data_IF_215890242682
#
_entry.id   IF_215890242682
#
_cell.length_a   1.000
_cell.length_b   1.000
_cell.length_c   1.000
_cell.angle_alpha   90.00
_cell.angle_beta   90.00
_cell.angle_gamma   90.00
#
_symmetry.space_group_name_H-M   'P 1'
#
loop_
_entity.id
_entity.type
_entity.pdbx_description
1 polymer ?
#
# COMPACT_ATOMS: atom_id res chain seq x y z
N UNK A 1 -4.95 -23.49 2.39
CA UNK A 1 -4.90 -22.24 3.73
C UNK A 1 -4.49 -21.55 3.37
N UNK A 2 -5.39 -20.37 2.94
CA UNK A 2 -5.24 -18.81 3.13
C UNK A 2 -5.13 -18.22 4.76
N UNK A 3 -4.26 -17.38 5.14
CA UNK A 3 -3.93 -16.60 6.09
C UNK A 3 -5.66 -16.03 6.33
N UNK A 4 -5.02 -15.54 7.68
CA UNK A 4 -6.54 -14.82 7.97
C UNK A 4 -6.41 -13.41 7.51
N UNK A 5 -7.10 -12.77 6.66
CA UNK A 5 -7.32 -11.07 6.54
C UNK A 5 -7.11 -10.35 7.97
N UNK A 6 -6.20 -10.24 8.22
CA UNK A 6 -6.44 -8.73 9.29
C UNK A 6 -7.84 -7.65 9.04
N UNK A 7 -9.05 -8.24 9.04
CA UNK A 7 -9.83 -7.08 9.53
C UNK A 7 -9.47 -6.24 10.44
N UNK A 8 -9.25 -5.06 10.20
CA UNK A 8 -10.01 -3.90 11.34
C UNK A 8 -11.13 -4.57 12.20
N UNK A 9 -11.30 -4.55 13.40
CA UNK A 9 -12.38 -4.95 14.07
C UNK A 9 -12.54 -3.13 14.05
N UNK A 10 -14.45 -3.40 13.71
CA UNK A 10 -14.74 -1.72 14.36
C UNK A 10 -15.13 -1.80 15.28
N UNK A 11 -13.98 -0.52 16.33
CA UNK A 11 -14.65 -0.57 17.57
C UNK A 11 -15.94 -0.80 18.29
N UNK A 12 -15.80 -1.79 19.17
CA UNK A 12 -17.08 -2.54 20.09
C UNK A 12 -16.23 -1.94 21.19
N UNK A 13 -16.27 -1.16 21.82
CA UNK A 13 -16.28 -0.53 23.34
C UNK A 13 -15.21 -1.51 24.08
N UNK A 14 -14.15 -1.22 23.98
CA UNK A 14 -13.01 -1.60 25.15
C UNK A 14 -13.13 -1.45 25.99
N UNK A 15 -13.85 -1.52 27.18
CA UNK A 15 -13.94 -1.28 28.60
C UNK A 15 -13.18 -1.49 29.20
N UNK A 16 -11.68 -0.73 29.43
CA UNK A 16 -11.37 -0.69 30.58
C UNK A 16 -10.85 -1.54 31.76
N UNK A 17 -9.71 -1.85 31.57
CA UNK A 17 -9.51 -2.95 32.54
C UNK A 17 -8.10 -2.44 33.25
N UNK A 18 -7.53 -1.04 32.66
CA UNK A 18 -6.78 -0.68 33.30
C UNK A 18 -6.75 0.51 34.66
N UNK A 19 -8.18 -0.04 35.19
CA UNK A 19 -8.14 0.30 36.47
C UNK A 19 -7.94 -0.03 37.68
N UNK A 20 -8.16 -1.17 37.65
CA UNK A 20 -7.89 -2.79 38.92
C UNK A 20 -6.64 -3.99 39.23
N UNK A 21 -5.99 -3.62 38.49
CA UNK A 21 -4.77 -4.05 38.18
C UNK A 21 -3.52 -3.82 39.69
N UNK A 22 -4.34 -2.91 40.22
CA UNK A 22 -3.27 -2.57 41.69
C UNK A 22 -3.36 -3.74 42.82
N UNK A 23 -3.61 -5.31 42.26
CA UNK A 23 -3.47 -6.49 43.02
C UNK A 23 -2.14 -7.10 42.92
N UNK A 24 -0.97 -6.96 44.02
CA UNK A 24 -0.14 -7.64 44.16
C UNK A 24 0.71 -8.61 43.56
N UNK A 25 1.81 -8.37 42.28
CA UNK A 25 2.73 -9.24 41.86
C UNK A 25 4.19 -8.70 43.04
N UNK A 26 3.81 -9.61 44.14
CA UNK A 26 5.14 -9.56 44.70
C UNK A 26 6.17 -10.75 44.36
N UNK A 27 7.27 -10.13 44.42
CA UNK A 27 8.64 -10.85 44.06
C UNK A 27 9.80 -11.52 43.02
N UNK A 28 8.80 -10.88 41.56
CA UNK A 28 9.63 -10.75 40.27
C UNK A 28 9.94 -9.74 40.10
N UNK A 29 11.58 -9.54 40.24
CA UNK A 29 12.65 -8.69 39.84
C UNK A 29 12.42 -8.35 38.12
N UNK A 30 11.20 -7.21 38.50
CA UNK A 30 10.47 -7.23 36.70
C UNK A 30 11.90 -6.38 36.46
N UNK A 31 12.85 -7.18 34.59
CA UNK A 31 13.50 -6.59 34.29
C UNK A 31 13.02 -4.82 34.36
N UNK A 32 13.64 -4.06 34.09
CA UNK A 32 13.73 -2.93 34.36
C UNK A 32 13.96 -2.21 31.84
N UNK A 33 13.04 -2.36 31.82
CA UNK A 33 13.67 -1.67 29.97
C UNK A 33 13.92 -0.52 29.79
N UNK A 34 14.95 -0.19 29.86
CA UNK A 34 15.45 1.58 29.52
C UNK A 34 15.17 1.44 28.33
N UNK A 35 14.05 2.81 28.28
CA UNK A 35 13.72 3.07 26.33
C UNK A 35 14.54 4.72 26.28
N UNK A 36 15.52 4.23 24.96
CA UNK A 36 16.17 5.24 24.30
C UNK A 36 14.64 6.58 23.45
N UNK A 37 14.15 7.51 24.05
CA UNK A 37 12.87 8.01 24.02
C UNK A 37 13.18 9.41 22.84
N UNK A 38 12.91 9.74 21.85
CA UNK A 38 13.35 10.84 20.73
C UNK A 38 13.38 11.87 21.48
N UNK A 39 14.40 13.22 21.69
CA UNK A 39 14.10 14.25 22.05
C UNK A 39 12.70 15.14 21.92
N UNK A 40 11.86 15.13 20.90
CA UNK A 40 10.61 15.80 20.27
C UNK A 40 9.51 15.51 21.09
N UNK A 41 9.14 14.21 22.21
CA UNK A 41 8.12 13.58 22.60
C UNK A 41 8.39 14.64 23.73
N UNK A 42 6.80 15.00 24.12
CA UNK A 42 6.12 15.63 25.65
C UNK A 42 6.40 14.93 26.50
N UNK A 43 6.25 15.29 27.85
CA UNK A 43 6.58 14.50 28.99
C UNK A 43 5.85 13.58 29.60
N UNK A 44 4.36 14.02 28.68
CA UNK A 44 3.26 13.02 28.91
C UNK A 44 3.62 11.60 28.14
N UNK A 45 3.76 12.27 26.87
CA UNK A 45 3.83 10.43 25.75
C UNK A 45 5.13 9.71 26.43
N UNK A 46 6.26 10.36 27.36
CA UNK A 46 7.29 9.78 27.47
C UNK A 46 6.76 9.13 28.53
N UNK A 47 5.93 9.66 29.93
CA UNK A 47 5.62 9.19 30.94
C UNK A 47 4.53 8.01 30.22
N UNK A 48 3.79 7.58 29.36
CA UNK A 48 2.65 6.95 28.65
C UNK A 48 3.73 5.58 28.13
N UNK A 49 4.74 5.98 27.40
CA UNK A 49 5.51 4.83 26.48
C UNK A 49 6.12 4.14 27.73
N UNK A 50 6.86 4.73 28.83
CA UNK A 50 7.45 4.12 29.70
C UNK A 50 6.59 3.21 30.92
N UNK A 51 5.58 3.57 31.14
CA UNK A 51 4.76 2.89 31.85
C UNK A 51 4.00 2.11 31.02
N UNK A 52 4.28 1.79 29.50
CA UNK A 52 4.18 0.64 28.48
C UNK A 52 4.91 -0.43 29.10
N UNK A 53 6.26 0.16 28.59
CA UNK A 53 7.36 -0.51 28.78
C UNK A 53 7.58 -1.40 30.18
N UNK A 54 7.29 -0.67 31.35
CA UNK A 54 7.06 -0.96 32.17
C UNK A 54 6.52 -2.53 32.45
N UNK A 55 4.76 -1.90 32.07
CA UNK A 55 3.74 -3.09 31.87
C UNK A 55 3.97 -4.37 31.33
N UNK A 56 4.14 -4.12 30.34
CA UNK A 56 4.77 -4.91 28.99
C UNK A 56 5.80 -6.00 29.30
N UNK A 57 7.09 -5.52 29.86
CA UNK A 57 8.42 -5.68 30.69
C UNK A 57 8.28 -6.98 31.73
N UNK A 58 7.01 -6.83 32.44
CA UNK A 58 6.51 -7.60 33.59
C UNK A 58 5.84 -8.61 33.08
N UNK A 59 4.81 -8.49 31.91
CA UNK A 59 3.93 -9.20 31.66
C UNK A 59 4.03 -10.41 30.63
N UNK A 60 5.54 -9.78 29.78
CA UNK A 60 5.83 -10.62 28.80
C UNK A 60 7.27 -11.32 29.36
N UNK A 61 8.05 -10.97 30.15
CA UNK A 61 9.49 -11.36 30.73
C UNK A 61 10.44 -11.22 29.34
N UNK A 62 10.97 -12.05 29.51
CA UNK A 62 12.07 -12.75 28.06
C UNK A 62 11.16 -12.70 26.54
N UNK A 63 10.08 -12.66 26.35
CA UNK A 63 9.23 -12.79 25.24
C UNK A 63 9.53 -11.53 24.66
N UNK A 64 9.49 -9.85 25.77
CA UNK A 64 9.13 -8.96 24.92
C UNK A 64 11.10 -8.71 24.23
N UNK A 65 10.77 -8.58 23.06
CA UNK A 65 12.08 -8.13 22.31
C UNK A 65 12.45 -7.13 21.91
N UNK A 66 11.43 -5.87 21.69
CA UNK A 66 11.85 -4.72 21.76
C UNK A 66 10.62 -3.76 21.29
N UNK A 67 10.57 -2.76 21.55
CA UNK A 67 10.19 -1.71 21.13
C UNK A 67 10.11 -0.41 20.59
N UNK A 68 9.20 -0.26 19.24
CA UNK A 68 9.39 0.83 18.13
C UNK A 68 8.36 1.74 18.10
N UNK A 69 8.53 2.82 18.08
CA UNK A 69 7.28 4.06 18.16
C UNK A 69 7.68 4.20 16.55
N UNK A 70 6.32 4.25 15.94
CA UNK A 70 5.92 4.46 14.63
C UNK A 70 4.92 5.80 14.81
N UNK A 71 4.64 5.58 13.49
CA UNK A 71 3.67 6.58 13.34
C UNK A 71 3.56 8.03 13.35
N UNK A 72 3.27 9.11 13.39
CA UNK A 72 3.96 10.22 13.36
C UNK A 72 4.46 10.94 14.59
N UNK A 73 4.36 10.07 15.59
CA UNK A 73 5.21 10.42 17.32
C UNK A 73 6.40 10.36 16.97
N UNK A 74 7.00 8.75 16.56
CA UNK A 74 7.94 8.23 15.78
C UNK A 74 8.97 9.38 15.30
N UNK A 75 8.57 9.71 13.92
CA UNK A 75 9.36 10.71 12.97
C UNK A 75 9.01 12.25 13.40
N UNK A 76 8.49 12.95 14.74
CA UNK A 76 8.12 14.27 15.04
C UNK A 76 7.20 14.88 14.25
N UNK A 77 6.49 14.14 14.16
CA UNK A 77 5.11 14.84 13.11
C UNK A 77 3.81 14.67 13.73
N UNK A 78 3.82 14.65 15.06
CA UNK A 78 2.65 14.35 16.02
C UNK A 78 2.51 15.76 15.90
N UNK A 79 0.88 15.61 16.09
CA UNK A 79 -0.31 16.81 16.19
C UNK A 79 -0.63 16.42 17.49
N UNK A 80 -1.73 17.54 17.70
CA UNK A 80 -2.63 17.32 19.23
C UNK A 80 -3.25 15.89 19.00
N UNK A 81 -3.85 15.76 17.49
CA UNK A 81 -4.75 14.73 17.51
C UNK A 81 -3.97 13.53 16.79
N UNK A 82 -2.99 13.45 17.32
CA UNK A 82 -1.93 11.98 16.90
C UNK A 82 -2.11 11.32 18.73
N UNK A 83 -2.16 9.88 18.20
CA UNK A 83 -1.82 9.18 18.84
C UNK A 83 -0.40 8.35 18.82
N UNK A 84 0.01 7.53 19.55
CA UNK A 84 1.34 7.17 19.88
C UNK A 84 0.96 5.70 19.43
N UNK A 85 1.81 4.99 18.15
CA UNK A 85 2.07 3.86 17.39
C UNK A 85 2.98 3.27 18.40
N UNK A 86 2.81 2.36 18.97
CA UNK A 86 3.47 0.89 19.79
C UNK A 86 3.77 0.14 19.09
N UNK A 87 4.94 -0.30 18.39
CA UNK A 87 5.10 -1.76 17.87
C UNK A 87 6.03 -2.35 18.94
N UNK A 88 5.04 -3.73 19.23
CA UNK A 88 5.53 -4.53 20.86
C UNK A 88 6.55 -5.59 19.71
N UNK A 89 7.52 -5.84 19.95
CA UNK A 89 8.07 -6.96 19.15
C UNK A 89 8.90 -8.23 20.07
N UNK A 90 7.80 -9.56 19.57
CA UNK A 90 8.01 -10.28 20.56
C UNK A 90 8.93 -11.58 20.21
N UNK A 91 8.79 -12.72 20.58
CA UNK A 91 8.68 -14.34 19.84
C UNK A 91 7.89 -14.60 19.32
N UNK A 92 8.11 -15.15 17.91
CA UNK A 92 6.87 -15.95 17.49
C UNK A 92 5.76 -16.48 18.25
N UNK A 93 6.57 -17.43 19.63
CA UNK A 93 5.50 -17.94 19.89
C UNK A 93 4.70 -16.92 21.17
N UNK A 94 5.28 -16.12 21.23
CA UNK A 94 4.20 -14.87 22.03
C UNK A 94 2.95 -14.58 21.48
N UNK A 95 3.69 -14.21 20.07
CA UNK A 95 2.73 -12.95 19.09
C UNK A 95 2.07 -13.92 18.58
N UNK A 96 1.98 -15.74 18.70
CA UNK A 96 1.08 -16.46 18.21
C UNK A 96 0.00 -16.97 19.71
N UNK A 97 0.45 -16.83 20.80
CA UNK A 97 -0.60 -17.03 22.03
C UNK A 97 -2.10 -16.26 22.37
N UNK A 98 -2.69 -16.51 23.17
CA UNK A 98 -3.56 -15.70 23.00
C UNK A 98 -3.99 -14.03 23.01
N UNK A 99 -4.73 -13.92 22.17
CA UNK A 99 -4.07 -11.88 21.82
C UNK A 99 -4.05 -11.62 23.56
N UNK A 100 -2.92 -11.24 23.95
CA UNK A 100 -3.18 -10.18 25.18
C UNK A 100 -3.85 -9.32 24.91
N UNK A 101 -4.21 -8.64 26.21
CA UNK A 101 -5.43 -7.55 25.97
C UNK A 101 -4.15 -6.18 25.58
N UNK A 102 -4.37 -5.81 24.32
CA UNK A 102 -3.46 -5.17 23.55
C UNK A 102 -4.05 -3.48 24.02
N UNK A 103 -3.51 -2.66 24.20
CA UNK A 103 -3.47 -1.56 24.69
C UNK A 103 -4.23 -0.82 23.62
N UNK A 104 -5.34 -0.36 23.07
CA UNK A 104 -5.82 0.51 22.22
C UNK A 104 -7.09 1.15 23.08
N UNK A 105 -6.11 2.60 23.07
CA UNK A 105 -6.84 3.78 23.74
C UNK A 105 -6.45 5.08 22.71
N UNK A 106 -7.38 5.86 22.92
CA UNK A 106 -7.02 7.45 21.95
C UNK A 106 -5.54 7.90 21.62
N UNK A 107 -4.80 7.39 23.17
CA UNK A 107 -3.54 7.92 22.94
C UNK A 107 -2.56 7.25 22.71
N UNK A 108 -2.70 5.68 22.86
CA UNK A 108 -1.81 4.98 23.12
C UNK A 108 -2.38 3.50 22.10
N UNK A 109 -1.58 3.31 21.35
CA UNK A 109 -2.22 1.78 20.22
C UNK A 109 -1.09 0.93 20.57
N UNK A 110 -1.20 -0.03 21.21
CA UNK A 110 0.00 -1.18 20.75
C UNK A 110 -0.26 -2.13 19.78
N UNK A 111 0.90 -2.24 19.20
CA UNK A 111 0.53 -3.10 17.87
C UNK A 111 1.47 -4.20 17.70
N UNK A 112 0.70 -5.77 18.50
CA UNK A 112 1.97 -6.53 18.67
C UNK A 112 2.62 -7.19 16.99
N UNK A 113 4.09 -7.71 17.38
CA UNK A 113 4.57 -7.95 16.00
C UNK A 113 5.73 -9.14 16.39
N UNK A 114 5.59 -10.48 15.56
CA UNK A 114 6.46 -11.11 15.66
C UNK A 114 7.80 -10.48 14.90
N UNK A 115 8.96 -10.91 15.77
CA UNK A 115 10.31 -10.50 14.96
C UNK A 115 10.56 -11.05 13.83
N UNK A 116 10.01 -12.18 13.72
CA UNK A 116 10.59 -13.19 12.08
C UNK A 116 9.55 -12.23 11.34
N UNK A 117 8.10 -11.93 11.59
CA UNK A 117 7.71 -10.90 10.36
C UNK A 117 8.26 -9.65 9.88
N UNK A 118 8.90 -8.90 11.23
CA UNK A 118 9.52 -7.85 10.60
C UNK A 118 10.65 -8.55 9.88
N UNK A 119 11.78 -9.37 10.46
CA UNK A 119 12.37 -10.00 9.15
C UNK A 119 12.19 -10.39 7.83
N UNK A 120 11.24 -10.63 7.84
CA UNK A 120 10.39 -11.11 6.29
C UNK A 120 9.63 -9.95 5.80
N UNK A 121 10.61 -9.52 4.91
CA UNK A 121 10.11 -8.40 3.29
C UNK A 121 9.17 -8.84 2.83
N UNK A 122 7.72 -8.29 3.16
CA UNK A 122 6.29 -8.49 2.58
C UNK A 122 6.58 -8.35 0.66
N UNK A 123 6.23 -9.25 0.08
CA UNK A 123 6.23 -8.76 -1.84
C UNK A 123 5.37 -7.98 -2.16
N UNK A 124 5.75 -6.96 -3.14
CA UNK A 124 4.63 -5.79 -3.29
C UNK A 124 3.47 -6.46 -3.43
N UNK A 125 2.15 -5.85 -3.73
CA UNK A 125 0.65 -6.05 -3.83
C UNK A 125 0.42 -7.18 -3.11
N UNK A 126 1.25 -7.66 -2.00
CA UNK A 126 0.72 -8.61 -0.40
C UNK A 126 -0.30 -7.16 0.50
N UNK A 127 -0.98 -7.72 1.00
CA UNK A 127 -1.34 -6.59 2.49
C UNK A 127 -0.57 -6.25 2.89
N UNK A 128 0.98 -7.23 3.61
CA UNK A 128 1.85 -6.51 4.43
C UNK A 128 2.79 -5.61 3.84
N UNK A 129 2.72 -5.32 2.37
CA UNK A 129 3.80 -4.58 1.88
C UNK A 129 3.23 -3.13 2.57
N UNK A 130 2.08 -2.92 2.53
CA UNK A 130 1.42 -1.21 2.37
C UNK A 130 2.23 -1.20 4.07
N UNK A 131 2.56 -2.32 4.81
CA UNK A 131 3.14 -1.65 6.17
C UNK A 131 4.46 -1.56 6.41
N UNK A 132 5.09 -1.56 5.32
CA UNK A 132 7.01 -1.54 5.19
C UNK A 132 7.03 0.46 5.74
N UNK A 133 5.86 1.28 5.05
CA UNK A 133 6.43 2.71 5.66
C UNK A 133 5.90 3.02 7.15
N UNK A 134 5.46 2.13 7.70
CA UNK A 134 5.27 2.13 8.91
C UNK A 134 6.05 1.60 9.47
N UNK A 135 7.02 0.88 9.17
CA UNK A 135 8.11 0.69 10.01
C UNK A 135 9.60 1.63 9.54
N UNK A 136 9.45 1.91 8.56
CA UNK A 136 10.60 3.03 7.68
C UNK A 136 10.91 4.02 8.58
N UNK A 137 12.30 3.88 8.90
CA UNK A 137 12.84 5.14 9.91
C UNK A 137 12.10 5.09 10.94
N UNK A 138 11.12 4.11 11.83
CA UNK A 138 10.88 4.35 12.98
C UNK A 138 11.94 4.14 13.97
N UNK A 139 11.53 5.36 15.27
CA UNK A 139 12.89 4.81 16.10
C UNK A 139 12.71 3.32 17.14
N UNK A 140 13.31 2.85 17.55
CA UNK A 140 13.56 1.61 18.15
C UNK A 140 14.33 2.31 19.37
N UNK A 141 12.87 1.91 20.35
CA UNK A 141 12.67 2.75 22.05
C UNK A 141 13.77 1.79 22.52
N UNK A 142 13.79 0.40 22.86
CA UNK A 142 14.72 -0.73 23.66
C UNK A 142 14.88 -2.12 22.81
N UNK A 143 15.51 -2.50 22.33
CA UNK A 143 16.48 -3.74 21.19
C UNK A 143 17.07 -5.06 22.14
N UNK A 144 16.05 -5.62 23.03
CA UNK A 144 17.24 -7.05 23.58
C UNK A 144 17.48 -7.96 22.43
N UNK A 145 17.83 -7.90 21.20
CA UNK A 145 18.05 -8.99 20.24
C UNK A 145 19.54 -8.65 20.17
N UNK A 146 20.60 -7.63 20.09
CA UNK A 146 21.47 -6.77 20.09
C UNK A 146 21.61 -6.16 18.59
N UNK A 147 20.55 -5.81 18.07
CA UNK A 147 20.34 -4.61 17.01
C UNK A 147 19.39 -5.65 15.67
N UNK A 148 18.96 -6.70 15.91
CA UNK A 148 17.97 -7.62 14.55
C UNK A 148 17.07 -6.32 14.13
N UNK A 149 16.31 -5.36 15.26
CA UNK A 149 15.25 -5.12 15.21
C UNK A 149 14.97 -3.92 14.67
N UNK A 150 16.53 -3.28 14.87
CA UNK A 150 17.01 -2.28 13.67
C UNK A 150 17.44 -2.28 12.33
N UNK A 151 18.14 -3.51 12.32
CA UNK A 151 18.02 -4.12 11.17
C UNK A 151 17.29 -4.01 9.85
N UNK A 152 16.05 -4.93 10.64
CA UNK A 152 14.96 -5.34 10.42
C UNK A 152 14.24 -4.04 9.69
N UNK A 153 14.30 -3.07 10.31
CA UNK A 153 13.46 -1.93 10.47
C UNK A 153 14.56 -1.36 9.22
N UNK A 154 15.46 -1.34 9.19
CA UNK A 154 16.26 -0.45 7.99
C UNK A 154 16.15 -0.93 6.70
N UNK A 155 16.53 -2.29 6.21
CA UNK A 155 15.72 -3.37 5.38
C UNK A 155 14.20 -3.02 4.99
N UNK A 156 13.31 -2.86 5.77
CA UNK A 156 11.92 -1.83 5.00
C UNK A 156 11.86 -0.75 4.39
N UNK A 157 13.80 0.08 4.63
CA UNK A 157 12.98 1.33 3.86
C UNK A 157 13.70 0.98 2.55
N UNK A 158 14.24 0.39 2.07
CA UNK A 158 14.92 -0.50 0.27
C UNK A 158 14.21 -1.10 -0.07
N UNK A 159 13.80 -0.99 -1.44
CA UNK A 159 13.73 -1.99 -2.12
C UNK A 159 15.08 -2.33 -2.60
N UNK A 160 14.96 -4.09 -2.94
CA UNK A 160 16.32 -4.59 -3.40
C UNK A 160 16.10 -4.42 -4.96
N UNK A 161 16.68 -4.68 -6.42
CA UNK A 161 16.87 -4.59 -7.32
C UNK A 161 15.28 -5.35 -8.22
N UNK A 162 15.28 -6.90 -7.42
CA UNK A 162 13.95 -7.40 -8.25
C UNK A 162 12.87 -6.95 -7.61
N UNK A 163 12.49 -6.56 -6.11
CA UNK A 163 11.13 -5.72 -5.74
C UNK A 163 10.73 -4.62 -6.47
N UNK A 164 12.17 -3.95 -6.91
CA UNK A 164 12.28 -2.76 -8.02
C UNK A 164 11.48 -2.97 -9.05
N UNK A 165 11.93 -4.11 -9.77
CA UNK A 165 11.76 -4.33 -11.22
C UNK A 165 10.12 -5.22 -11.19
N UNK A 166 9.83 -5.95 -9.57
CA UNK A 166 8.61 -6.08 -10.04
C UNK A 166 7.80 -5.16 -9.62
N UNK A 167 7.66 -4.25 -8.85
CA UNK A 167 6.98 -3.21 -8.84
C UNK A 167 6.73 -2.33 -10.29
N UNK A 168 7.60 -2.02 -10.58
CA UNK A 168 7.60 -1.42 -11.80
C UNK A 168 6.92 -1.95 -13.36
N UNK A 169 7.50 -3.34 -12.99
CA UNK A 169 7.29 -3.68 -14.08
C UNK A 169 5.82 -4.87 -13.70
N UNK A 170 6.36 -5.83 -13.45
CA UNK A 170 5.70 -7.35 -12.70
C UNK A 170 4.45 -6.31 -12.33
N UNK A 171 3.83 -5.58 -11.61
CA UNK A 171 2.26 -4.59 -11.17
C UNK A 171 1.93 -3.42 -12.14
N UNK A 172 3.12 -3.28 -13.02
CA UNK A 172 2.73 -2.23 -14.49
C UNK A 172 2.80 -0.90 -13.86
N UNK A 173 3.43 -0.28 -12.46
CA UNK A 173 3.35 0.84 -11.83
C UNK A 173 3.20 2.25 -13.53
N UNK A 174 5.07 1.68 -14.40
CA UNK A 174 5.44 2.42 -15.00
C UNK A 174 3.70 2.34 -16.24
N UNK A 175 3.44 1.98 -16.72
CA UNK A 175 2.60 1.81 -17.82
C UNK A 175 0.91 2.30 -17.04
N UNK A 176 0.88 2.50 -15.77
CA UNK A 176 -0.30 3.04 -14.91
C UNK A 176 -0.23 4.31 -14.94
N UNK A 177 0.55 4.48 -14.78
CA UNK A 177 1.41 5.99 -14.57
C UNK A 177 1.36 6.93 -15.85
N UNK A 178 1.92 5.70 -16.87
CA UNK A 178 1.91 6.99 -18.19
C UNK A 178 0.87 6.45 -19.15
N UNK A 179 -0.41 6.11 -18.92
CA UNK A 179 -1.28 6.02 -19.24
C UNK A 179 -2.42 6.85 -18.99
N UNK A 180 -2.33 7.14 -17.55
CA UNK A 180 -3.12 7.39 -16.66
C UNK A 180 -2.75 9.44 -17.04
N UNK A 181 -1.70 9.74 -17.46
CA UNK A 181 -0.72 11.25 -17.38
C UNK A 181 -1.24 11.28 -18.81
N UNK A 182 -1.33 10.12 -20.17
CA UNK A 182 -1.51 10.40 -21.22
C UNK A 182 -3.14 11.02 -21.29
N UNK A 183 -3.80 10.32 -20.42
CA UNK A 183 -5.52 10.73 -20.80
C UNK A 183 -5.54 11.87 -19.90
N UNK A 184 -4.90 12.07 -19.12
CA UNK A 184 -5.46 13.76 -18.47
C UNK A 184 -4.62 14.70 -19.37
N UNK A 185 -3.48 14.62 -20.47
CA UNK A 185 -3.25 15.07 -21.67
C UNK A 185 -4.33 15.63 -22.46
N UNK A 186 -4.61 13.92 -22.81
CA UNK A 186 -5.99 14.09 -23.74
C UNK A 186 -7.12 15.04 -23.59
N UNK A 187 -7.86 14.97 -22.41
CA UNK A 187 -8.54 15.48 -21.46
C UNK A 187 -8.25 17.36 -21.47
N UNK A 188 -7.20 17.72 -21.51
CA UNK A 188 -6.70 19.14 -21.44
C UNK A 188 -6.90 19.70 -22.79
N UNK A 189 -6.13 18.53 -23.79
CA UNK A 189 -6.44 18.79 -25.19
C UNK A 189 -7.57 18.96 -25.65
N UNK A 190 -8.81 18.28 -25.29
CA UNK A 190 -10.42 18.47 -25.34
C UNK A 190 -10.95 19.79 -24.68
N UNK A 191 -10.26 20.28 -23.71
CA UNK A 191 -10.69 21.45 -23.45
C UNK A 191 -11.67 20.90 -22.12
N UNK A 192 -11.55 19.73 -21.75
CA UNK A 192 -11.84 18.96 -20.63
C UNK A 192 -11.72 19.31 -19.57
N UNK A 193 -11.76 20.02 -18.57
CA UNK A 193 -10.72 20.48 -17.07
C UNK A 193 -11.24 19.77 -15.79
N UNK A 194 -12.13 19.16 -15.95
CA UNK A 194 -12.69 18.34 -14.60
C UNK A 194 -12.62 16.90 -15.01
N UNK A 195 -12.36 16.17 -15.97
CA UNK A 195 -11.64 15.11 -16.40
C UNK A 195 -10.05 14.75 -16.05
N UNK A 196 -9.50 16.39 -17.11
CA UNK A 196 -8.22 15.82 -16.83
C UNK A 196 -7.96 15.98 -14.92
N UNK A 197 -8.21 16.85 -14.49
CA UNK A 197 -7.98 16.48 -13.16
C UNK A 197 -8.40 15.11 -12.21
N UNK A 198 -9.24 14.36 -12.51
CA UNK A 198 -9.42 13.58 -11.81
C UNK A 198 -8.17 12.51 -12.62
N UNK A 199 -8.14 12.34 -14.23
CA UNK A 199 -6.74 11.44 -14.49
C UNK A 199 -5.62 11.48 -14.04
N UNK A 200 -5.46 12.96 -13.85
CA UNK A 200 -4.15 13.32 -12.94
C UNK A 200 -3.93 12.72 -11.61
N UNK A 201 -5.41 13.16 -10.83
CA UNK A 201 -5.00 12.68 -9.00
C UNK A 201 -4.76 11.31 -9.24
N UNK A 202 -5.56 10.11 -10.21
CA UNK A 202 -5.90 9.01 -10.61
C UNK A 202 -4.25 9.02 -10.40
N UNK A 203 -3.50 9.33 -11.42
CA UNK A 203 -2.00 8.78 -11.62
C UNK A 203 -1.18 9.27 -10.52
N UNK A 204 -1.28 9.83 -9.50
CA UNK A 204 -0.34 10.41 -8.64
C UNK A 204 0.05 9.09 -8.02
N UNK A 205 -0.86 8.29 -7.30
CA UNK A 205 0.31 6.81 -6.41
C UNK A 205 0.74 5.99 -7.16
N UNK A 206 0.81 6.01 -8.73
CA UNK A 206 1.60 5.29 -9.68
C UNK A 206 2.76 6.16 -10.25
N UNK A 207 2.77 7.60 -10.13
CA UNK A 207 3.98 8.66 -10.44
C UNK A 207 4.86 8.43 -9.31
N UNK A 208 4.39 8.92 -7.66
CA UNK A 208 4.87 8.16 -6.28
C UNK A 208 5.95 7.11 -6.45
N UNK A 209 4.89 5.97 -6.24
CA UNK A 209 5.76 4.35 -6.74
C UNK A 209 6.88 4.62 -7.68
N UNK A 210 6.46 4.75 -9.07
CA UNK A 210 7.67 5.17 -9.93
C UNK A 210 8.62 5.69 -9.36
N UNK A 211 8.67 7.13 -9.14
CA UNK A 211 9.65 7.95 -8.17
C UNK A 211 10.83 7.14 -7.17
N UNK A 212 9.80 6.66 -6.19
CA UNK A 212 10.69 6.44 -4.98
C UNK A 212 11.64 4.75 -5.64
N UNK A 213 10.48 4.08 -6.60
CA UNK A 213 11.00 2.68 -7.12
C UNK A 213 12.48 3.08 -7.65
N UNK A 214 12.22 3.53 -8.43
CA UNK A 214 13.61 4.35 -9.50
C UNK A 214 14.73 3.98 -8.34
N UNK A 215 14.61 4.74 -7.17
CA UNK A 215 15.79 5.07 -5.84
C UNK A 215 16.03 3.98 -5.02
N UNK A 216 15.31 3.19 -5.74
CA UNK A 216 15.29 1.73 -4.53
C UNK A 216 14.71 2.50 -2.59
N UNK A 217 13.79 3.14 -2.94
CA UNK A 217 13.15 3.74 -1.82
C UNK A 217 11.49 3.43 -1.45
N UNK A 218 10.97 2.92 -0.42
CA UNK A 218 9.99 2.29 0.33
C UNK A 218 9.18 4.14 -0.67
N UNK A 219 8.12 3.93 -0.85
CA UNK A 219 6.95 4.76 -1.32
C UNK A 219 6.44 5.54 0.32
N UNK A 220 6.50 7.02 0.77
CA UNK A 220 6.00 6.93 1.86
C UNK A 220 4.75 7.32 2.21
N UNK A 221 3.94 7.69 3.41
CA UNK A 221 2.28 7.77 2.98
C UNK A 221 2.05 9.26 2.51
N UNK A 222 0.86 9.48 2.07
CA UNK A 222 0.98 11.30 1.57
C UNK A 222 1.43 12.14 2.31
N UNK A 223 0.74 11.82 3.89
CA UNK A 223 0.27 12.80 4.74
C UNK A 223 2.25 12.97 5.44
N UNK A 224 3.02 12.26 5.19
CA UNK A 224 4.35 12.24 5.56
C UNK A 224 5.10 12.76 4.14
N UNK A 225 5.10 12.50 3.41
CA UNK A 225 5.51 12.36 1.74
C UNK A 225 6.63 14.53 2.04
N UNK A 226 6.01 15.41 2.24
CA UNK A 226 7.13 16.47 2.72
C UNK A 226 8.16 16.15 3.95
N UNK A 227 8.07 15.74 5.07
CA UNK A 227 9.03 15.33 5.97
C UNK A 227 10.40 14.14 5.43
N UNK A 228 9.32 13.02 4.25
CA UNK A 228 10.43 11.88 3.76
C UNK A 228 11.51 12.46 2.84
N UNK A 229 10.80 13.61 1.96
CA UNK A 229 11.64 13.92 1.27
C UNK A 229 12.95 15.37 1.77
N UNK A 230 12.41 15.57 3.07
CA UNK A 230 13.54 17.05 3.84
C UNK A 230 14.09 16.34 4.29
N UNK A 231 14.20 14.51 4.83
CA UNK A 231 14.91 13.52 5.84
C UNK A 231 15.80 12.76 5.03
N UNK A 232 15.04 12.30 4.29
CA UNK A 232 15.63 11.13 3.22
C UNK A 232 15.10 11.00 2.12
N UNK A 233 15.72 12.38 1.17
CA UNK A 233 15.51 12.38 -0.01
C UNK A 233 15.93 10.99 -1.26
N UNK A 234 14.95 11.07 -1.99
CA UNK A 234 15.68 10.27 -3.07
C UNK A 234 16.76 11.10 -3.79
N UNK A 235 17.52 10.35 -3.98
CA UNK A 235 18.72 10.92 -4.57
C UNK A 235 18.57 11.06 -5.89
N UNK A 236 17.96 10.45 -6.88
CA UNK A 236 17.54 11.59 -8.00
C UNK A 236 16.68 12.46 -8.54
N UNK A 237 16.08 13.26 -7.31
CA UNK A 237 15.20 14.04 -7.24
C UNK A 237 15.63 15.23 -5.89
N UNK A 238 15.11 16.47 -6.35
CA UNK A 238 15.11 17.60 -5.68
C UNK A 238 13.93 17.44 -4.89
N UNK A 239 13.51 17.68 -3.39
CA UNK A 239 12.74 18.29 -2.69
C UNK A 239 11.62 18.74 -3.22
N UNK A 240 12.16 19.98 -3.43
CA UNK A 240 11.66 21.11 -4.36
C UNK A 240 10.65 20.62 -5.50
N UNK A 241 11.41 20.35 -6.50
CA UNK A 241 11.26 19.53 -7.99
C UNK A 241 9.94 18.67 -7.49
N UNK A 242 10.05 17.49 -7.04
CA UNK A 242 9.49 16.59 -6.44
C UNK A 242 7.64 16.92 -6.25
N UNK A 243 7.81 17.89 -5.20
CA UNK A 243 6.68 18.47 -4.28
C UNK A 243 6.07 19.72 -5.10
N UNK A 244 6.46 20.22 -6.31
CA UNK A 244 6.31 21.45 -7.36
C UNK A 244 5.74 20.47 -8.42
N UNK A 245 5.90 19.05 -8.72
CA UNK A 245 5.02 18.28 -9.42
C UNK A 245 3.99 17.58 -9.08
N UNK A 246 4.48 17.33 -8.15
CA UNK A 246 2.96 17.00 -7.33
C UNK A 246 1.64 17.86 -7.09
N UNK A 247 2.43 19.09 -6.89
CA UNK A 247 1.12 20.22 -6.59
C UNK A 247 1.07 20.30 -8.03
N UNK A 248 1.88 20.87 -9.26
CA UNK A 248 1.46 20.75 -10.30
C UNK A 248 0.38 20.04 -11.20
N UNK A 249 0.49 18.27 -10.83
CA UNK A 249 -0.59 17.44 -11.00
C UNK A 249 -2.30 17.68 -10.62
N UNK A 250 -1.69 18.41 -9.12
CA UNK A 250 -3.41 18.51 -8.39
C UNK A 250 -3.47 19.87 -8.96
N UNK A 251 -2.78 20.92 -9.73
CA UNK A 251 -3.54 22.49 -9.89
C UNK A 251 -3.39 22.27 -11.26
N UNK A 252 -2.78 21.62 -12.45
CA UNK A 252 -2.45 22.22 -13.45
C UNK A 252 -3.49 21.31 -14.71
N UNK A 253 -4.84 21.82 -14.44
CA UNK A 253 -5.60 21.89 -15.17
C UNK A 253 -6.49 22.72 -15.65
N UNK A 254 -6.42 23.88 -14.50
CA UNK A 254 -6.38 25.19 -15.23
C UNK A 254 -5.36 26.37 -15.92
N UNK A 255 -4.30 26.25 -15.54
CA UNK A 255 -3.28 26.98 -16.09
C UNK A 255 -2.20 27.02 -17.50
N UNK A 256 -1.57 25.89 -17.42
CA UNK A 256 -0.97 25.43 -18.55
C UNK A 256 -1.25 25.07 -19.66
N UNK A 257 -2.37 24.43 -19.49
CA UNK A 257 -3.40 24.11 -20.73
C UNK A 257 -3.83 25.03 -21.83
N UNK A 258 -3.91 26.88 -21.39
CA UNK A 258 -4.34 27.76 -21.77
C UNK A 258 -3.04 28.11 -22.78
N UNK A 259 -1.97 27.86 -21.62
CA UNK A 259 -0.89 28.70 -22.98
C UNK A 259 -0.32 27.79 -23.89
N UNK A 260 -0.11 26.37 -23.75
CA UNK A 260 0.34 25.01 -24.64
C UNK A 260 -0.79 25.31 -26.30
N UNK A 261 -2.11 25.00 -25.75
CA UNK A 261 -2.88 25.89 -26.44
C UNK A 261 -3.27 26.78 -27.66
N UNK A 262 -2.46 28.03 -26.62
CA UNK A 262 -2.15 29.31 -27.64
C UNK A 262 -1.26 29.36 -28.09
N UNK A 263 -0.31 28.45 -27.73
CA UNK A 263 1.19 28.18 -28.57
C UNK A 263 1.01 27.28 -29.88
N UNK A 264 0.43 26.36 -29.53
CA UNK A 264 -0.40 25.48 -30.87
C UNK A 264 -0.76 26.24 -31.82
N UNK A 265 -2.05 26.84 -31.65
CA UNK A 265 -2.66 27.65 -32.32
C UNK A 265 -1.67 28.69 -32.84
N UNK A 266 -0.90 29.46 -32.67
CA UNK A 266 0.04 30.19 -33.05
C UNK A 266 0.65 29.74 -33.94
N UNK A 267 1.50 28.47 -33.45
CA UNK A 267 2.64 27.45 -34.87
C UNK A 267 1.82 27.65 -35.71
N UNK A 268 0.06 26.88 -35.55
CA UNK A 268 -0.49 26.67 -36.65
C UNK A 268 -1.08 27.65 -37.59
N UNK A 269 -1.28 28.68 -37.21
CA UNK A 269 -1.51 29.55 -37.84
C UNK A 269 -0.39 30.45 -38.90
N UNK A 270 0.71 30.26 -38.15
CA UNK A 270 2.00 30.30 -39.14
C UNK A 270 2.36 29.04 -40.64
N UNK A 271 1.69 28.54 -40.39
CA UNK A 271 1.98 27.40 -41.79
C UNK A 271 1.09 27.92 -42.75
N UNK A 272 2.09 28.31 -43.78
CA UNK A 272 0.93 28.83 -45.00
C UNK A 272 0.54 27.26 -46.19
N UNK A 273 1.11 26.59 -45.50
CA UNK A 273 1.52 25.16 -46.68
C UNK A 273 0.35 24.08 -46.93
N UNK A 274 -0.69 24.24 -45.91
CA UNK A 274 -1.83 23.36 -45.40
C UNK A 274 -2.82 23.72 -46.13
N UNK A 275 -3.59 24.70 -47.22
CA UNK A 275 -4.57 25.31 -48.31
C UNK A 275 -4.10 24.84 -49.23
N UNK A 276 -2.81 24.70 -49.69
CA UNK A 276 -2.68 25.02 -51.44
C UNK A 276 -3.06 23.26 -51.68
N UNK A 277 -2.36 22.15 -51.08
CA UNK A 277 -2.58 20.79 -51.39
C UNK A 277 -4.06 20.52 -51.21
N UNK A 278 -5.02 20.60 -51.02
CA UNK A 278 -6.74 20.19 -50.79
C UNK A 278 -7.35 21.02 -52.02
N UNK A 279 -6.91 21.42 -52.69
CA UNK A 279 -7.63 21.81 -54.08
C UNK A 279 -7.24 21.08 -55.26
N UNK A 280 -6.20 20.22 -54.96
CA UNK A 280 -5.64 19.21 -56.24
C UNK A 280 -6.06 17.77 -55.83
N UNK A 281 -6.74 17.25 -54.69
CA UNK A 281 -6.95 15.64 -54.59
C UNK A 281 -8.65 15.79 -54.80
N UNK A 282 -9.23 16.27 -55.35
CA UNK A 282 -10.52 15.80 -55.13
C UNK A 282 -10.81 15.40 -56.70
N UNK A 283 -10.22 15.31 -57.69
CA UNK A 283 -10.10 14.38 -59.19
C UNK A 283 -9.17 13.56 -59.13
N UNK A 284 -9.36 12.26 -58.89
CA UNK A 284 -9.33 10.81 -59.48
C UNK A 284 -9.66 9.72 -58.65
N UNK A 285 -10.53 8.91 -59.20
CA UNK A 285 -10.47 7.39 -59.41
C UNK A 285 -10.61 6.47 -57.86
N UNK A 286 -11.68 6.23 -57.60
CA UNK A 286 -12.40 4.70 -58.20
C UNK A 286 -11.17 3.49 -57.71
N UNK A 287 -11.37 2.74 -57.07
CA UNK A 287 -11.05 1.78 -57.03
C UNK A 287 -9.81 0.74 -56.12
N UNK A 288 -10.17 0.39 -55.38
CA UNK A 288 -9.52 -1.00 -54.73
C UNK A 288 -10.69 -1.88 -54.20
N UNK A 289 -10.50 -3.45 -54.44
CA UNK A 289 -10.94 -4.15 -52.92
C UNK A 289 -10.66 -4.64 -51.96
N UNK A 290 -11.28 -5.32 -51.33
CA UNK A 290 -11.24 -5.89 -49.73
C UNK A 290 -9.82 -6.97 -49.49
N UNK A 291 -9.19 -6.47 -48.05
CA UNK A 291 -8.82 -7.87 -47.64
C UNK A 291 -8.05 -6.91 -46.03
N UNK A 292 -8.58 -7.43 -45.10
CA UNK A 292 -7.80 -7.48 -43.65
C UNK A 292 -7.41 -6.89 -43.08
N UNK A 293 -8.31 -6.52 -41.99
CA UNK A 293 -6.94 -6.72 -40.29
C UNK A 293 -8.68 -5.63 -39.63
N UNK A 294 -9.01 -6.81 -38.69
CA UNK A 294 -9.66 -6.10 -37.50
C UNK A 294 -9.39 -6.51 -36.46
N UNK A 295 -8.82 -6.19 -35.51
CA UNK A 295 -8.38 -6.21 -34.05
C UNK A 295 -8.69 -5.33 -32.78
N UNK A 296 -9.69 -4.95 -32.18
CA UNK A 296 -10.31 -4.66 -31.25
C UNK A 296 -11.34 -3.76 -31.64
N UNK A 297 -12.41 -4.33 -31.70
CA UNK A 297 -13.96 -3.77 -31.58
C UNK A 297 -14.38 -3.91 -30.31
N UNK A 298 -14.36 -3.07 -29.74
CA UNK A 298 -15.38 -2.48 -28.61
C UNK A 298 -16.97 -2.76 -29.18
N UNK A 299 -17.57 -3.63 -29.03
CA UNK A 299 -18.68 -3.68 -29.15
C UNK A 299 -20.31 -3.25 -28.84
N UNK A 300 -20.61 -1.99 -28.65
CA UNK A 300 -21.80 -1.34 -27.91
C UNK A 300 -23.06 -2.59 -28.17
N UNK A 301 -24.09 -3.52 -27.98
CA UNK A 301 -25.10 -3.73 -28.24
C UNK A 301 -26.08 -2.85 -28.14
N UNK A 302 -27.10 -2.16 -28.60
CA UNK A 302 -28.11 -1.61 -28.41
C UNK A 302 -29.49 -2.48 -29.10
N UNK A 303 -30.67 -2.61 -28.20
CA UNK A 303 -31.72 -3.12 -28.37
C UNK A 303 -32.29 -4.42 -28.88
N UNK A 304 -33.60 -5.07 -28.27
CA UNK A 304 -34.50 -5.06 -28.31
C UNK A 304 -36.04 -5.49 -27.41
N UNK A 305 -37.00 -5.30 -26.81
CA UNK A 305 -38.25 -5.13 -25.58
C UNK A 305 -38.47 -6.05 -25.18
N UNK A 306 -39.21 -6.41 -24.10
CA UNK A 306 -40.21 -6.91 -24.37
C UNK A 306 -40.89 -6.65 -22.41
N UNK A 307 -42.14 -6.56 -22.12
CA UNK A 307 -42.57 -6.25 -20.95
C UNK A 307 -42.66 -7.58 -19.84
N UNK A 308 -42.78 -7.24 -18.78
CA UNK A 308 -44.14 -6.58 -17.97
C UNK A 308 -43.38 -6.92 -16.59
N UNK A 309 -43.73 -5.80 -15.47
CA UNK A 309 -44.26 -5.66 -14.36
C UNK A 309 -43.53 -6.10 -13.06
N UNK A 310 -42.99 -5.63 -11.86
CA UNK A 310 -43.33 -5.86 -10.31
C UNK A 310 -42.18 -5.58 -9.69
N UNK A 311 -42.47 -4.43 -8.65
CA UNK A 311 -42.05 -4.26 -7.05
C UNK A 311 -40.75 -4.40 -6.98
N UNK A 312 -40.26 -2.90 -6.02
CA UNK A 312 -39.62 -3.07 -5.26
C UNK A 312 -38.36 -2.34 -5.70
N UNK A 313 -37.76 -1.85 -4.45
CA UNK A 313 -36.49 -0.80 -3.98
C UNK A 313 -35.30 -1.13 -4.69
N UNK A 314 -34.37 -0.32 -4.91
CA UNK A 314 -32.95 -0.50 -5.41
C UNK A 314 -31.98 -0.60 -3.97
N UNK A 315 -31.53 -2.00 -3.58
CA UNK A 315 -30.63 -2.30 -3.03
C UNK A 315 -28.85 -1.89 -3.61
N UNK A 316 -27.53 -1.63 -3.17
CA UNK A 316 -26.36 -1.07 -3.59
C UNK A 316 -25.79 -2.44 -4.34
N UNK A 317 -25.40 -2.28 -5.66
CA UNK A 317 -25.21 -3.43 -5.92
C UNK A 317 -23.30 -2.95 -5.58
N UNK A 318 -23.06 -4.69 -5.34
CA UNK A 318 -21.54 -5.12 -5.29
C UNK A 318 -20.99 -5.34 -6.69
N UNK A 319 -19.69 -5.00 -6.86
CA UNK A 319 -18.75 -5.24 -7.99
C UNK A 319 -17.95 -6.36 -7.88
N UNK A 320 -18.88 -7.68 -8.29
CA UNK A 320 -17.81 -8.68 -8.62
C UNK A 320 -16.78 -8.59 -9.34
N UNK A 321 -15.86 -9.00 -9.31
CA UNK A 321 -14.19 -9.34 -9.89
C UNK A 321 -14.11 -10.59 -10.69
N UNK A 322 -14.12 -10.80 -11.87
CA UNK A 322 -14.20 -12.40 -12.75
C UNK A 322 -13.32 -13.53 -12.16
N UNK A 323 -13.84 -14.13 -11.90
CA UNK A 323 -12.70 -15.24 -11.17
C UNK A 323 -12.40 -15.98 -12.74
N UNK A 324 -10.93 -16.37 -12.83
CA UNK A 324 -10.41 -16.88 -13.36
C UNK A 324 -10.56 -18.49 -14.00
N UNK A 325 -10.93 -18.66 -15.15
CA UNK A 325 -12.02 -20.35 -15.12
C UNK A 325 -10.18 -21.43 -15.74
N UNK A 326 -9.94 -22.06 -14.85
CA UNK A 326 -9.11 -22.83 -14.85
C UNK A 326 -9.80 -24.05 -15.85
N UNK A 327 -9.59 -24.60 -16.56
CA UNK A 327 -9.48 -25.73 -17.61
C UNK A 327 -9.06 -27.08 -16.82
N UNK A 328 -9.53 -27.80 -16.06
CA UNK A 328 -9.71 -28.96 -15.68
C UNK A 328 -9.64 -30.33 -16.61
N UNK A 329 -8.81 -30.92 -17.11
CA UNK A 329 -8.77 -32.24 -17.74
C UNK A 329 -9.58 -33.00 -17.33
N UNK A 330 -9.96 -34.02 -18.87
CA UNK A 330 -9.72 -35.68 -18.77
C UNK A 330 -10.67 -36.09 -17.73
N UNK A 331 -11.32 -37.21 -18.16
CA UNK A 331 -11.66 -38.10 -17.25
C UNK A 331 -11.41 -39.66 -17.90
N UNK A 332 -10.98 -40.43 -16.97
CA UNK A 332 -11.06 -42.02 -17.39
C UNK A 332 -11.10 -42.65 -16.05
N UNK A 333 -11.64 -43.47 -15.71
CA UNK A 333 -12.49 -43.96 -14.44
C UNK A 333 -11.37 -45.42 -14.35
N UNK A 334 -11.17 -46.19 -13.12
CA UNK A 334 -11.77 -47.11 -12.96
C UNK A 334 -11.39 -47.75 -11.31
N UNK A 335 -12.13 -48.49 -10.66
CA UNK A 335 -11.90 -49.75 -10.03
C UNK A 335 -11.43 -49.54 -8.67
N UNK A 336 -12.27 -49.53 -7.64
CA UNK A 336 -11.67 -49.83 -6.12
C UNK A 336 -11.18 -51.03 -5.59
N UNK A 337 -11.62 -51.77 -4.33
CA UNK A 337 -10.69 -51.22 -2.92
C UNK A 337 -9.82 -52.06 -2.26
N UNK A 338 -8.83 -52.32 -1.60
CA UNK A 338 -8.66 -53.10 -0.46
C UNK A 338 -8.02 -52.04 0.56
N UNK A 339 -8.15 -52.26 1.60
CA UNK A 339 -7.26 -52.50 2.88
C UNK A 339 -7.76 -53.77 3.96
N UNK A 340 -6.75 -54.51 3.77
CA UNK A 340 -6.57 -54.76 5.43
C UNK A 340 -5.21 -55.09 6.06
N UNK A 341 -4.85 -54.45 7.15
CA UNK A 341 -4.07 -54.97 8.21
C UNK A 341 -2.68 -55.23 8.67
N UNK A 342 -1.77 -54.99 9.55
CA UNK A 342 -1.03 -55.60 9.86
C UNK A 342 -0.44 -56.86 10.00
N UNK A 343 0.84 -57.40 9.19
CA UNK A 343 1.41 -58.80 10.24
C UNK A 343 2.36 -58.28 11.46
N UNK A 344 2.91 -58.82 12.29
CA UNK A 344 3.78 -59.02 13.45
C UNK A 344 5.06 -59.91 13.06
N UNK A 345 5.77 -59.98 14.04
CA UNK A 345 7.28 -60.29 14.44
C UNK A 345 8.38 -60.19 13.33
N UNK A 346 9.71 -60.14 13.77
CA UNK A 346 10.58 -61.08 14.65
C UNK A 346 11.22 -60.34 15.64
N UNK A 347 11.63 -60.83 16.70
CA UNK A 347 12.78 -60.66 17.89
C UNK A 347 14.08 -62.14 16.89
N UNK A 348 15.47 -61.89 17.52
CA UNK A 348 16.74 -62.56 17.29
C UNK A 348 17.50 -62.30 16.54
N UNK A 349 18.49 -61.64 17.13
CA UNK A 349 19.80 -62.31 18.36
C UNK A 349 20.29 -60.71 19.04
#
# INVERSE_FOLDING_TARGET
MLPAALSKPVAGAATSRLASAAGRHDGATGGDVRLDLPSHLTARQRALLEGAGRTLAAELGPALLGLVLSGSAGRGLATEHSDLDLLVVMTPEAAQGPAAPWLHTAELEQIPLALDHLEQVAPYGSPGFAYRWSYAWAPVLADATGGRIAAALDRQTHLSTAETLDELIGHGRIGAWLNLTFRALKSVRAGRPLEARLDAVESLPFFLDVVFALDGLVRPYNSSLPWALATHPPPSWSTAELLGLVEGMLTAVRTRCVQVSAEWRRTRRRSPTSRASRRSARRSTSGVPTTTASCWGWRRRADRPGSSRAGSSPSAGSWSAPRPACRGSGSSASAGPRSPAPSPRRRCR
#
